data_IF_968274112853
#
_entry.id   IF_968274112853
#
_cell.length_a   1.000
_cell.length_b   1.000
_cell.length_c   1.000
_cell.angle_alpha   90.00
_cell.angle_beta   90.00
_cell.angle_gamma   90.00
#
_symmetry.space_group_name_H-M   'P 1'
#
loop_
_entity.id
_entity.type
_entity.pdbx_description
1 polymer ?
#
# COMPACT_ATOMS: atom_id res chain seq x y z
N UNK A 1 26.17 58.24 65.46
CA UNK A 1 25.93 57.53 66.86
C UNK A 1 24.74 56.29 66.11
N UNK A 2 24.85 55.02 66.29
CA UNK A 2 24.09 54.19 65.76
C UNK A 2 24.01 53.33 64.66
N UNK A 3 24.74 52.52 64.09
CA UNK A 3 24.94 52.06 63.25
C UNK A 3 23.70 50.73 63.38
N UNK A 4 22.63 50.89 61.82
CA UNK A 4 21.89 49.93 62.00
C UNK A 4 22.08 48.89 60.97
N UNK A 5 22.98 48.02 60.60
CA UNK A 5 22.91 46.64 59.81
C UNK A 5 21.38 45.86 59.54
N UNK A 6 21.25 46.07 57.95
CA UNK A 6 20.34 45.52 57.51
C UNK A 6 20.79 44.36 56.55
N UNK A 7 20.20 43.15 57.66
CA UNK A 7 20.84 41.38 56.61
C UNK A 7 19.96 41.23 55.43
N UNK A 8 20.02 41.09 54.65
CA UNK A 8 18.53 40.92 53.18
C UNK A 8 19.49 39.37 52.99
N UNK A 9 18.36 38.05 53.21
CA UNK A 9 18.36 37.22 53.43
C UNK A 9 17.91 37.25 51.34
N UNK A 10 18.79 36.82 50.65
CA UNK A 10 18.50 36.16 49.28
C UNK A 10 17.27 34.92 49.59
N UNK A 11 16.47 34.59 49.41
CA UNK A 11 15.69 33.45 49.54
C UNK A 11 15.79 33.42 47.77
N UNK A 12 16.26 32.45 47.34
CA UNK A 12 16.76 31.74 45.96
C UNK A 12 15.95 30.36 46.12
N UNK A 13 14.83 30.85 45.16
CA UNK A 13 13.74 29.84 45.01
C UNK A 13 14.13 29.32 43.56
N UNK A 14 14.32 27.61 43.47
CA UNK A 14 15.07 26.76 42.78
C UNK A 14 14.05 27.05 42.00
N UNK A 15 13.18 27.03 40.99
CA UNK A 15 12.46 26.67 40.05
C UNK A 15 12.60 25.27 39.41
N UNK A 16 12.22 24.32 40.04
CA UNK A 16 12.24 22.96 39.02
C UNK A 16 11.86 23.15 37.58
N UNK A 17 12.07 23.39 36.86
CA UNK A 17 11.62 22.95 35.37
C UNK A 17 11.17 21.47 35.21
N UNK A 18 10.49 20.81 35.53
CA UNK A 18 9.62 19.38 35.22
C UNK A 18 8.99 20.09 33.79
N UNK A 19 10.53 19.43 32.65
CA UNK A 19 10.29 19.37 31.83
C UNK A 19 8.90 18.27 31.52
N UNK A 20 7.74 18.52 30.81
CA UNK A 20 6.96 17.51 30.50
C UNK A 20 7.62 17.28 29.12
N UNK A 21 8.33 16.05 28.89
CA UNK A 21 8.21 15.74 27.61
C UNK A 21 6.80 15.40 27.26
N UNK A 22 6.00 15.78 26.45
CA UNK A 22 4.79 15.55 25.89
C UNK A 22 5.09 14.08 24.98
N UNK A 23 5.02 13.15 25.54
CA UNK A 23 4.99 12.20 24.85
C UNK A 23 4.12 12.10 23.70
N UNK A 24 4.59 11.93 22.53
CA UNK A 24 3.83 11.96 21.31
C UNK A 24 2.84 10.80 21.54
N UNK A 25 1.38 11.01 21.89
CA UNK A 25 0.86 9.45 21.87
C UNK A 25 1.20 8.92 20.11
N UNK A 26 1.42 7.21 21.11
CA UNK A 26 1.73 6.33 19.69
C UNK A 26 0.50 6.59 18.44
N UNK A 27 0.44 6.00 17.55
CA UNK A 27 -0.65 5.91 16.38
C UNK A 27 -1.08 5.12 16.83
N UNK A 28 -1.22 4.06 17.28
CA UNK A 28 -2.07 3.01 17.95
C UNK A 28 -2.71 3.99 18.96
N UNK A 29 -2.50 3.80 19.79
CA UNK A 29 -3.05 4.69 21.16
C UNK A 29 -4.05 6.32 20.62
N UNK A 30 -3.33 6.55 19.73
CA UNK A 30 -4.74 7.50 19.06
C UNK A 30 -5.46 6.61 18.34
N UNK A 31 -5.45 5.97 17.59
CA UNK A 31 -6.30 5.28 17.06
C UNK A 31 -7.34 4.94 17.95
N UNK A 32 -7.02 4.04 19.02
CA UNK A 32 -7.95 3.37 20.02
C UNK A 32 -8.85 4.61 20.63
N UNK A 33 -8.34 5.64 20.98
CA UNK A 33 -8.53 6.90 21.79
C UNK A 33 -9.81 7.77 21.19
N UNK A 34 -9.53 7.49 19.79
CA UNK A 34 -10.46 8.29 18.75
C UNK A 34 -11.88 7.11 18.16
N UNK A 35 -11.15 6.20 18.10
CA UNK A 35 -12.43 4.95 18.08
C UNK A 35 -12.89 4.58 16.81
N UNK A 36 -12.02 5.12 15.39
CA UNK A 36 -11.42 5.04 14.07
C UNK A 36 -10.45 5.09 13.32
N UNK A 37 -10.06 3.80 12.72
CA UNK A 37 -8.93 3.45 11.92
C UNK A 37 -9.01 3.85 10.82
N UNK A 38 -8.51 5.37 10.20
CA UNK A 38 -8.70 5.15 8.70
C UNK A 38 -7.50 4.30 8.02
N UNK A 39 -7.84 3.94 6.63
CA UNK A 39 -7.33 2.99 5.74
C UNK A 39 -7.24 3.62 4.42
N UNK A 40 -6.14 3.75 3.83
CA UNK A 40 -6.11 4.29 2.49
C UNK A 40 -6.22 3.04 1.55
N UNK A 41 -7.80 2.87 0.68
CA UNK A 41 -7.69 1.62 -0.06
C UNK A 41 -7.64 2.02 -1.45
N UNK A 42 -7.51 0.84 -2.51
CA UNK A 42 -7.60 1.00 -4.01
C UNK A 42 -9.21 0.89 -4.18
N UNK A 43 -9.50 1.61 -5.24
CA UNK A 43 -10.91 1.88 -5.44
C UNK A 43 -11.13 0.79 -7.44
N UNK A 44 -9.84 1.05 -7.80
CA UNK A 44 -9.63 0.91 -9.19
C UNK A 44 -9.22 -0.49 -9.83
N UNK A 45 -8.77 -1.14 -8.76
CA UNK A 45 -7.66 -2.66 -8.77
C UNK A 45 -8.57 -3.67 -8.50
N UNK A 46 -9.46 -4.27 -9.33
CA UNK A 46 -9.82 -5.38 -8.61
C UNK A 46 -8.72 -6.70 -9.04
N UNK A 47 -8.47 -7.67 -7.88
CA UNK A 47 -9.87 -7.91 -6.98
C UNK A 47 -9.21 -7.69 -5.49
N UNK A 48 -7.92 -6.25 -5.33
CA UNK A 48 -8.13 -6.19 -4.41
C UNK A 48 -8.67 -5.07 -4.09
N UNK A 49 -9.18 -4.00 -4.73
CA UNK A 49 -10.23 -3.30 -4.23
C UNK A 49 -10.82 -2.82 -5.52
N UNK A 50 -12.34 -2.53 -5.35
CA UNK A 50 -13.28 -1.52 -6.22
C UNK A 50 -14.32 -1.56 -6.17
N UNK A 51 -15.21 -0.52 -6.82
CA UNK A 51 -16.85 0.04 -6.59
C UNK A 51 -17.87 -0.73 -6.97
N UNK A 52 -18.25 -1.46 -6.31
CA UNK A 52 -19.07 -2.44 -6.50
C UNK A 52 -20.96 -1.73 -7.76
N UNK A 53 -21.69 -2.54 -8.38
CA UNK A 53 -23.01 -1.74 -8.50
C UNK A 53 -23.90 -0.98 -7.17
N UNK A 54 -23.39 -1.37 -5.83
CA UNK A 54 -24.24 -0.88 -4.93
C UNK A 54 -23.44 0.22 -4.54
N UNK A 55 -22.11 0.64 -4.85
CA UNK A 55 -21.45 1.73 -4.85
C UNK A 55 -20.78 1.42 -3.64
N UNK A 56 -20.51 0.52 -3.03
CA UNK A 56 -19.64 0.10 -2.00
C UNK A 56 -18.36 -0.51 -2.24
N UNK A 57 -17.09 -0.19 -1.72
CA UNK A 57 -16.28 -0.88 -1.73
C UNK A 57 -15.86 -2.40 -1.53
N UNK A 58 -15.36 -3.00 -2.44
CA UNK A 58 -15.26 -4.52 -2.31
C UNK A 58 -13.98 -4.55 -3.00
N UNK A 59 -13.04 -6.02 -2.23
CA UNK A 59 -12.01 -6.68 -2.35
C UNK A 59 -11.16 -7.36 -1.39
N UNK A 60 -10.20 -7.90 -1.72
CA UNK A 60 -9.42 -8.48 -0.74
C UNK A 60 -8.68 -7.07 0.27
N UNK A 61 -8.28 -6.06 0.11
CA UNK A 61 -7.89 -5.08 1.02
C UNK A 61 -8.99 -4.88 1.68
N UNK A 62 -10.20 -4.39 1.16
CA UNK A 62 -11.45 -3.75 1.69
C UNK A 62 -11.60 -4.82 3.26
N UNK A 63 -11.58 -6.16 2.56
CA UNK A 63 -11.92 -7.21 4.00
C UNK A 63 -10.91 -7.36 4.90
N UNK A 64 -9.21 -7.04 4.69
CA UNK A 64 -8.40 -6.71 5.25
C UNK A 64 -8.76 -5.92 6.27
N UNK A 65 -8.68 -4.75 5.56
CA UNK A 65 -9.18 -3.25 6.63
C UNK A 65 -9.96 -3.56 7.63
N UNK A 66 -11.42 -4.22 6.93
CA UNK A 66 -12.04 -4.05 8.04
C UNK A 66 -11.70 -5.17 9.12
N UNK A 67 -10.90 -6.34 8.95
CA UNK A 67 -10.62 -7.01 10.15
C UNK A 67 -9.66 -6.45 10.63
N UNK A 68 -8.67 -6.07 10.66
CA UNK A 68 -8.13 -5.09 11.37
C UNK A 68 -9.32 -4.12 12.31
N UNK A 69 -9.49 -3.30 11.59
CA UNK A 69 -10.96 -2.15 12.27
C UNK A 69 -11.33 -3.25 13.46
N UNK A 70 -11.99 -4.64 13.16
CA UNK A 70 -12.68 -5.11 13.80
C UNK A 70 -11.56 -5.74 15.10
N UNK A 71 -10.64 -6.36 15.12
CA UNK A 71 -9.75 -6.68 15.73
C UNK A 71 -9.16 -5.76 16.53
N UNK A 72 -8.86 -4.38 16.53
CA UNK A 72 -8.70 -3.51 16.73
C UNK A 72 -9.84 -2.56 18.13
N UNK A 73 -11.08 -3.12 17.60
CA UNK A 73 -11.81 -2.72 18.13
C UNK A 73 -12.91 -1.23 18.16
N UNK A 74 -12.67 -0.72 16.78
CA UNK A 74 -12.51 0.58 16.14
C UNK A 74 -13.90 0.80 15.01
N UNK A 75 -13.87 1.73 14.58
CA UNK A 75 -14.52 1.61 13.28
C UNK A 75 -13.71 2.36 12.41
N UNK A 76 -14.25 1.25 11.29
CA UNK A 76 -13.15 1.75 9.90
C UNK A 76 -13.85 3.05 8.96
N UNK A 77 -12.80 4.02 8.68
CA UNK A 77 -13.01 4.69 7.35
C UNK A 77 -12.27 4.36 6.53
N UNK A 78 -13.07 4.09 4.89
CA UNK A 78 -12.12 3.91 4.31
C UNK A 78 -11.92 5.35 3.28
N UNK A 79 -10.22 5.00 3.04
CA UNK A 79 -10.01 6.52 1.85
C UNK A 79 -9.41 6.25 0.98
N UNK A 80 -10.61 6.15 -0.15
CA UNK A 80 -9.76 5.79 -1.54
C UNK A 80 -8.36 6.39 -1.75
N UNK A 81 -7.51 5.93 -2.88
CA UNK A 81 -6.43 6.47 -3.20
C UNK A 81 -5.91 5.74 -4.49
N UNK A 82 -5.38 6.74 -4.98
CA UNK A 82 -4.14 6.49 -6.71
C UNK A 82 -3.06 5.77 -6.06
N UNK A 83 -2.17 4.94 -6.55
CA UNK A 83 -0.90 4.40 -6.45
C UNK A 83 -0.50 5.51 -6.10
N UNK A 84 0.02 6.88 -6.48
CA UNK A 84 0.55 8.01 -6.32
C UNK A 84 0.57 8.98 -4.77
N UNK A 85 -0.64 8.74 -4.61
CA UNK A 85 -0.88 9.13 -3.21
C UNK A 85 -0.66 8.04 -1.82
N UNK A 86 -0.89 7.02 -1.83
CA UNK A 86 -0.79 6.33 -0.93
C UNK A 86 0.18 6.63 -0.14
N UNK A 87 1.27 7.21 -0.03
CA UNK A 87 2.56 7.37 0.65
C UNK A 87 2.41 8.70 1.50
N UNK A 88 2.18 9.85 0.72
CA UNK A 88 1.84 11.28 0.71
C UNK A 88 0.70 11.21 1.82
N UNK A 89 -0.80 10.60 1.67
CA UNK A 89 -1.60 10.36 2.16
C UNK A 89 -1.25 9.79 4.03
N UNK A 90 -0.57 8.60 3.87
CA UNK A 90 0.05 8.39 4.88
C UNK A 90 0.62 9.18 5.85
N UNK A 91 2.10 9.69 5.41
CA UNK A 91 2.92 10.93 5.41
C UNK A 91 2.62 12.23 6.52
N UNK A 92 1.04 12.50 5.92
CA UNK A 92 0.31 13.40 6.28
C UNK A 92 -0.61 13.15 7.30
N UNK A 93 -0.43 12.14 7.71
CA UNK A 93 -1.57 11.82 8.75
C UNK A 93 -3.09 11.61 7.99
N UNK A 94 -3.16 11.74 7.14
CA UNK A 94 -4.75 11.79 6.36
C UNK A 94 -5.17 10.32 6.07
N UNK A 95 -4.65 9.12 6.83
CA UNK A 95 -4.94 8.11 6.83
C UNK A 95 -4.05 7.33 7.96
N UNK A 96 -4.52 6.43 8.96
CA UNK A 96 -3.23 5.83 9.71
C UNK A 96 -2.76 4.37 8.90
N UNK A 97 -2.87 4.17 7.85
CA UNK A 97 -2.51 2.60 7.38
C UNK A 97 -2.86 2.75 6.09
N UNK A 98 -2.07 2.38 5.27
CA UNK A 98 -2.25 2.00 3.52
C UNK A 98 -2.43 0.09 3.35
N UNK A 99 -3.47 -0.04 3.00
CA UNK A 99 -3.82 -0.93 2.76
C UNK A 99 -4.54 -1.26 0.88
N UNK A 100 -3.46 -1.31 0.09
CA UNK A 100 -3.69 -0.96 -1.40
C UNK A 100 -2.51 -1.75 -2.18
N UNK A 101 -2.75 -2.86 -1.96
CA UNK A 101 -1.92 -3.71 -2.66
C UNK A 101 -0.49 -3.15 -2.69
N UNK A 102 -0.22 -2.63 -1.43
CA UNK A 102 1.44 -2.08 -1.62
C UNK A 102 2.20 -2.86 -1.54
N UNK A 103 3.55 -3.00 -2.77
CA UNK A 103 4.13 -3.51 -2.99
C UNK A 103 5.39 -3.02 -2.13
N UNK A 104 6.53 -3.62 -1.60
CA UNK A 104 7.41 -3.01 -0.82
C UNK A 104 9.05 -3.10 -2.30
N UNK A 105 9.68 -2.17 -1.74
CA UNK A 105 11.48 -1.87 -2.14
C UNK A 105 11.67 -0.70 -1.21
N UNK A 106 13.10 -0.31 -1.72
CA UNK A 106 13.94 0.36 -1.22
C UNK A 106 13.51 1.72 -0.76
N UNK A 107 13.05 2.66 -2.11
CA UNK A 107 12.55 3.72 -1.52
C UNK A 107 11.61 4.12 -0.62
N UNK A 108 10.04 2.81 -0.89
CA UNK A 108 9.07 3.04 0.14
C UNK A 108 10.19 3.07 1.60
N UNK A 109 10.35 1.81 1.39
CA UNK A 109 11.59 1.67 3.23
C UNK A 109 12.01 2.72 3.68
N UNK A 110 12.54 3.77 2.89
CA UNK A 110 13.11 5.36 3.26
C UNK A 110 12.37 5.59 4.16
N UNK A 111 10.49 5.87 4.01
CA UNK A 111 9.76 6.97 4.35
C UNK A 111 8.79 6.09 5.09
N UNK A 112 8.43 4.83 4.90
CA UNK A 112 7.31 4.52 5.60
C UNK A 112 7.81 2.77 5.87
N UNK A 113 6.96 2.69 6.98
CA UNK A 113 7.31 1.09 7.74
C UNK A 113 6.39 0.26 7.07
N UNK A 114 6.81 -1.18 6.78
CA UNK A 114 5.96 -2.36 6.46
C UNK A 114 5.63 -3.26 7.24
N UNK A 115 4.41 -3.66 6.84
CA UNK A 115 4.05 -4.86 7.70
C UNK A 115 4.57 -6.33 7.29
N UNK A 116 4.15 -7.63 7.72
CA UNK A 116 4.47 -9.27 7.16
C UNK A 116 3.12 -8.79 6.07
N UNK A 117 3.79 -9.21 5.08
CA UNK A 117 2.68 -10.25 3.57
C UNK A 117 1.55 -10.20 3.88
N UNK A 118 0.35 -10.01 3.16
CA UNK A 118 -0.56 -10.04 3.62
C UNK A 118 -1.56 -11.04 2.16
N UNK A 119 -1.24 -10.51 1.33
CA UNK A 119 -1.59 -10.94 0.07
C UNK A 119 -0.49 -11.87 -0.85
N UNK A 120 -0.59 -12.84 -1.39
CA UNK A 120 0.41 -13.34 -2.74
C UNK A 120 0.06 -12.23 -3.99
N UNK A 121 1.22 -11.62 -4.64
CA UNK A 121 1.01 -11.04 -5.86
C UNK A 121 2.48 -11.06 -6.79
N UNK A 122 2.68 -10.83 -7.82
CA UNK A 122 3.80 -10.68 -8.70
C UNK A 122 3.31 -9.71 -9.78
N UNK A 123 4.26 -8.57 -10.24
CA UNK A 123 4.47 -8.11 -11.47
C UNK A 123 5.17 -8.28 -12.39
N UNK A 124 4.45 -7.82 -13.50
CA UNK A 124 4.82 -8.13 -14.65
C UNK A 124 4.54 -7.14 -15.99
N UNK A 125 5.03 -7.58 -16.96
CA UNK A 125 4.85 -6.87 -18.53
C UNK A 125 3.98 -7.92 -19.18
N UNK A 126 2.78 -7.08 -19.63
CA UNK A 126 1.48 -8.07 -20.45
C UNK A 126 1.39 -7.33 -21.50
N UNK A 127 0.97 -8.28 -22.04
CA UNK A 127 0.60 -7.00 -23.91
C UNK A 127 -0.28 -8.48 -24.40
N UNK A 128 -0.57 -7.80 -25.87
CA UNK A 128 -1.47 -8.66 -26.74
C UNK A 128 -0.81 -9.67 -27.25
N UNK A 129 -1.03 -10.71 -27.97
CA UNK A 129 -0.96 -11.76 -28.33
C UNK A 129 0.59 -11.81 -29.75
N UNK A 130 0.04 -10.45 -30.27
CA UNK A 130 1.04 -10.21 -31.71
C UNK A 130 2.25 -9.66 -31.09
N UNK A 131 2.66 -9.13 -29.56
CA UNK A 131 3.95 -8.60 -29.19
C UNK A 131 4.59 -9.15 -28.64
N UNK A 132 5.97 -9.99 -29.74
CA UNK A 132 6.95 -10.87 -29.25
C UNK A 132 8.17 -10.56 -28.24
N UNK A 133 7.63 -9.77 -27.23
CA UNK A 133 8.34 -9.01 -25.88
C UNK A 133 8.55 -10.58 -25.25
N UNK A 134 9.79 -10.89 -24.31
CA UNK A 134 10.39 -11.80 -23.63
C UNK A 134 10.81 -11.09 -22.70
N UNK A 135 11.53 -10.15 -22.58
CA UNK A 135 12.74 -9.51 -21.84
C UNK A 135 12.65 -7.93 -21.99
N UNK A 136 13.20 -7.11 -20.51
CA UNK A 136 13.19 -5.81 -20.70
C UNK A 136 13.84 -5.25 -21.98
N UNK A 137 14.97 -5.98 -22.97
CA UNK A 137 15.81 -5.48 -23.78
C UNK A 137 14.50 -5.16 -25.10
N UNK A 138 13.74 -6.14 -25.08
CA UNK A 138 12.85 -6.20 -26.08
C UNK A 138 11.94 -5.23 -26.09
N UNK A 139 11.81 -4.25 -24.96
CA UNK A 139 11.12 -2.92 -24.95
C UNK A 139 11.91 -1.66 -25.63
N UNK A 140 12.93 -2.06 -26.18
CA UNK A 140 13.81 -0.98 -27.36
C UNK A 140 12.33 -0.33 -28.74
N UNK A 141 12.46 0.78 -28.58
CA UNK A 141 11.29 1.65 -29.13
C UNK A 141 9.86 1.42 -29.23
N UNK A 142 9.43 0.64 -27.83
CA UNK A 142 7.86 0.21 -27.87
C UNK A 142 7.56 1.16 -26.70
N UNK A 143 6.00 1.25 -26.88
CA UNK A 143 5.21 2.40 -25.67
C UNK A 143 4.75 1.26 -24.84
N UNK A 144 4.96 1.17 -23.68
CA UNK A 144 4.66 0.49 -22.46
C UNK A 144 3.78 1.16 -21.26
N UNK A 145 2.42 0.81 -21.27
CA UNK A 145 1.47 2.18 -19.94
C UNK A 145 1.94 1.69 -18.67
N UNK A 146 2.01 2.05 -18.56
CA UNK A 146 1.97 1.89 -16.36
C UNK A 146 1.37 2.95 -15.47
N UNK A 147 0.72 2.65 -14.38
CA UNK A 147 -0.08 3.38 -13.26
C UNK A 147 1.09 4.17 -12.96
N UNK A 148 0.98 5.24 -12.74
CA UNK A 148 1.82 6.58 -11.95
C UNK A 148 2.35 6.51 -10.71
N UNK A 149 3.47 5.82 -10.44
CA UNK A 149 4.29 6.03 -8.72
C UNK A 149 3.67 4.86 -8.53
N UNK A 150 3.36 3.04 -9.34
CA UNK A 150 3.02 2.24 -9.00
C UNK A 150 4.43 1.52 -8.88
N UNK A 151 4.38 0.10 -8.23
CA UNK A 151 5.64 -0.44 -8.00
C UNK A 151 6.22 -0.71 -9.63
N UNK A 152 5.44 -1.28 -10.18
CA UNK A 152 5.48 -1.12 -12.10
C UNK A 152 6.01 -0.04 -12.59
N UNK A 153 5.73 0.95 -12.65
CA UNK A 153 6.78 2.19 -13.04
C UNK A 153 7.66 2.25 -12.83
N UNK A 154 7.77 2.22 -10.67
CA UNK A 154 9.44 2.34 -10.43
C UNK A 154 10.04 1.61 -10.72
N UNK A 155 10.19 -0.61 -10.98
CA UNK A 155 11.06 -0.57 -11.39
C UNK A 155 10.76 -1.17 -13.01
N UNK A 156 9.49 -0.88 -13.79
CA UNK A 156 10.12 -0.59 -15.26
C UNK A 156 11.19 0.52 -15.12
N UNK A 157 11.03 1.67 -14.46
CA UNK A 157 11.71 2.78 -15.40
C UNK A 157 13.57 2.58 -15.19
N UNK A 158 13.99 1.27 -13.99
CA UNK A 158 15.28 0.82 -13.73
C UNK A 158 15.63 0.19 -14.61
N UNK A 159 14.78 -0.28 -15.82
CA UNK A 159 15.40 -1.83 -16.69
C UNK A 159 14.97 -1.30 -17.99
N UNK A 160 13.91 -0.55 -18.42
CA UNK A 160 13.58 0.01 -19.48
C UNK A 160 14.93 0.60 -20.54
N UNK A 161 15.01 0.23 -21.77
CA UNK A 161 15.63 0.85 -22.99
C UNK A 161 15.94 2.09 -22.80
N UNK A 162 16.27 2.91 -23.01
CA UNK A 162 16.34 4.45 -23.43
C UNK A 162 15.48 4.93 -24.02
N UNK A 163 15.23 4.35 -25.19
CA UNK A 163 14.41 4.70 -26.47
C UNK A 163 12.83 3.75 -25.98
N UNK A 164 12.90 2.94 -25.26
CA UNK A 164 11.33 2.45 -24.58
C UNK A 164 10.69 3.56 -23.80
N UNK A 165 9.64 4.10 -24.47
CA UNK A 165 8.17 5.01 -24.22
C UNK A 165 7.70 4.51 -22.91
N UNK A 166 7.60 4.84 -21.54
CA UNK A 166 6.64 4.20 -20.34
C UNK A 166 5.66 5.39 -20.42
N UNK A 167 4.87 5.13 -21.12
CA UNK A 167 3.72 6.17 -20.88
C UNK A 167 2.67 5.70 -19.31
N UNK A 168 2.79 7.26 -18.63
CA UNK A 168 2.50 6.90 -17.45
C UNK A 168 0.60 7.27 -16.88
N UNK A 169 -0.16 6.37 -16.68
CA UNK A 169 -1.39 6.94 -16.62
C UNK A 169 -1.68 7.33 -15.07
N UNK A 170 -2.86 8.23 -14.47
CA UNK A 170 -2.97 8.49 -13.52
C UNK A 170 -3.45 7.41 -12.45
N UNK A 171 -4.23 7.09 -12.78
CA UNK A 171 -4.80 5.23 -12.24
C UNK A 171 -4.89 4.36 -12.80
N UNK A 172 -5.31 3.32 -12.44
CA UNK A 172 -5.44 1.75 -12.81
C UNK A 172 -6.27 2.19 -14.03
N UNK A 173 -7.81 2.29 -13.72
CA UNK A 173 -8.48 2.23 -14.61
C UNK A 173 -7.94 2.82 -16.50
N UNK A 174 -7.29 4.12 -16.09
CA UNK A 174 -6.67 4.49 -17.32
C UNK A 174 -5.47 3.57 -17.64
N UNK A 175 -5.08 3.23 -17.08
CA UNK A 175 -3.96 2.24 -17.75
C UNK A 175 -4.60 0.82 -18.16
N UNK A 176 -5.61 0.27 -17.85
CA UNK A 176 -6.32 -0.83 -18.02
C UNK A 176 -6.99 -0.38 -19.60
N UNK A 177 -7.54 0.78 -19.31
CA UNK A 177 -8.68 1.23 -20.82
C UNK A 177 -7.46 1.33 -21.89
N UNK A 178 -6.42 2.04 -21.45
CA UNK A 178 -5.65 2.68 -22.68
C UNK A 178 -5.18 0.75 -23.58
N UNK A 179 -5.28 -0.28 -22.76
CA UNK A 179 -4.44 -1.23 -23.19
C UNK A 179 -5.66 -1.90 -23.93
N UNK A 180 -7.13 -1.94 -23.13
CA UNK A 180 -8.10 -2.37 -23.85
C UNK A 180 -9.12 -1.57 -24.85
N UNK A 181 -8.33 -0.33 -25.56
CA UNK A 181 -8.35 0.33 -26.55
C UNK A 181 -7.72 0.15 -27.62
N UNK A 182 -6.66 -0.35 -27.47
CA UNK A 182 -5.13 -0.73 -28.46
C UNK A 182 -4.40 0.59 -28.41
N UNK A 183 -4.60 1.52 -27.47
CA UNK A 183 -3.48 2.45 -27.25
C UNK A 183 -2.16 2.28 -26.50
N UNK A 184 -2.01 1.50 -25.94
CA UNK A 184 -1.00 1.37 -26.11
C UNK A 184 -0.91 -0.81 -26.33
N UNK A 185 -0.08 -1.45 -26.39
CA UNK A 185 -0.05 -3.14 -26.87
C UNK A 185 0.64 -3.76 -25.49
N UNK A 186 1.09 -2.98 -24.78
CA UNK A 186 1.94 -3.75 -23.72
C UNK A 186 1.50 -2.73 -22.54
N UNK A 187 1.59 -3.06 -21.30
CA UNK A 187 1.39 -2.67 -20.37
C UNK A 187 1.75 -3.29 -18.73
N UNK A 188 2.43 -2.35 -17.45
CA UNK A 188 3.06 -3.23 -16.63
C UNK A 188 1.95 -3.09 -15.68
N UNK A 189 1.51 -4.34 -14.81
CA UNK A 189 0.50 -4.41 -14.03
C UNK A 189 0.94 -5.39 -13.03
N UNK A 190 -0.17 -6.30 -12.21
CA UNK A 190 -0.63 -7.16 -11.60
C UNK A 190 -0.85 -8.50 -12.27
N UNK A 191 -0.32 -9.62 -12.11
CA UNK A 191 -0.83 -10.56 -12.41
C UNK A 191 -2.39 -10.97 -12.34
N UNK A 192 -2.97 -10.79 -10.94
CA UNK A 192 -4.28 -10.98 -10.83
C UNK A 192 -5.55 -9.70 -11.68
N UNK A 193 -4.75 -8.78 -11.84
CA UNK A 193 -5.05 -7.59 -12.41
C UNK A 193 -5.44 -7.89 -14.18
N UNK A 194 -4.55 -9.14 -14.75
CA UNK A 194 -4.44 -9.35 -16.22
C UNK A 194 -5.57 -10.84 -15.67
N UNK A 195 -5.45 -11.14 -14.72
CA UNK A 195 -6.52 -12.41 -14.71
C UNK A 195 -7.71 -11.84 -14.83
N UNK A 196 -8.50 -10.81 -14.13
CA UNK A 196 -9.66 -10.22 -13.82
C UNK A 196 -10.08 -9.90 -15.21
N UNK A 197 -9.11 -8.91 -16.28
CA UNK A 197 -9.35 -8.47 -17.73
C UNK A 197 -9.32 -9.85 -18.24
N UNK A 198 -8.64 -10.73 -18.55
CA UNK A 198 -8.93 -12.02 -19.24
C UNK A 198 -10.84 -12.60 -19.25
N UNK A 199 -10.47 -12.37 -17.75
CA UNK A 199 -12.26 -13.18 -17.15
C UNK A 199 -13.41 -11.86 -17.98
N UNK A 200 -13.08 -10.69 -18.08
CA UNK A 200 -14.08 -9.61 -18.50
C UNK A 200 -14.26 -9.46 -19.70
N UNK A 201 -12.98 -9.62 -20.39
CA UNK A 201 -12.88 -9.58 -21.84
C UNK A 201 -11.58 -10.71 -23.06
N UNK A 202 -12.15 -11.59 -22.51
CA UNK A 202 -11.47 -13.20 -23.09
C UNK A 202 -10.68 -12.60 -25.07
N UNK A 203 -11.69 -12.11 -25.28
CA UNK A 203 -11.06 -11.61 -26.90
C UNK A 203 -9.99 -10.71 -26.48
N UNK A 204 -9.52 -9.83 -25.50
CA UNK A 204 -8.20 -8.91 -25.33
C UNK A 204 -7.26 -9.49 -24.26
N UNK A 205 -7.44 -10.42 -24.11
CA UNK A 205 -6.29 -11.11 -22.66
C UNK A 205 -5.38 -11.03 -22.99
N UNK A 206 -4.73 -10.25 -22.03
CA UNK A 206 -3.17 -10.39 -22.24
C UNK A 206 -2.55 -11.36 -21.58
N UNK A 207 -1.25 -11.57 -22.62
CA UNK A 207 -0.57 -12.23 -22.38
C UNK A 207 0.53 -12.28 -21.73
N UNK A 208 1.21 -12.79 -20.67
CA UNK A 208 2.50 -12.35 -19.87
C UNK A 208 3.83 -12.52 -20.90
N UNK A 209 4.58 -11.59 -20.55
CA UNK A 209 5.69 -11.24 -21.73
C UNK A 209 6.93 -11.73 -20.86
N UNK A 210 6.67 -10.87 -19.47
CA UNK A 210 7.99 -11.29 -18.75
C UNK A 210 7.87 -10.80 -17.16
N UNK A 211 8.30 -11.36 -16.19
CA UNK A 211 8.26 -11.65 -15.16
C UNK A 211 8.98 -9.85 -14.50
N UNK A 212 8.56 -8.83 -13.88
CA UNK A 212 9.47 -7.87 -13.71
C UNK A 212 9.73 -8.27 -11.57
N UNK A 213 9.00 -8.20 -11.13
CA UNK A 213 9.42 -8.50 -9.39
C UNK A 213 7.96 -9.64 -8.60
N UNK A 214 8.55 -10.28 -7.88
CA UNK A 214 8.13 -10.93 -7.24
C UNK A 214 7.72 -10.18 -5.92
N UNK A 215 6.04 -9.74 -5.40
CA UNK A 215 5.68 -8.38 -4.68
C UNK A 215 4.44 -8.86 -4.21
N UNK A 216 5.02 -9.27 -2.94
CA UNK A 216 3.47 -9.64 -2.17
C UNK A 216 2.90 -7.92 -1.93
N UNK A 217 2.01 -8.20 -0.62
CA UNK A 217 1.31 -6.95 -0.70
C UNK A 217 0.98 -6.92 0.98
N UNK A 218 1.58 -5.71 1.28
CA UNK A 218 2.14 -5.05 2.77
C UNK A 218 1.05 -4.23 3.17
N UNK A 219 0.76 -4.33 4.68
CA UNK A 219 0.02 -2.38 5.39
C UNK A 219 1.33 -1.60 5.07
N UNK A 220 1.22 -0.67 5.00
CA UNK A 220 1.75 0.49 4.85
C UNK A 220 1.95 1.47 6.73
N UNK A 221 2.43 1.71 6.98
CA UNK A 221 2.29 2.26 8.16
C UNK A 221 3.72 3.34 8.14
N UNK A 222 3.29 4.47 9.13
CA UNK A 222 4.30 5.22 8.84
C UNK A 222 5.49 5.22 9.78
N UNK A 223 6.30 5.63 9.35
CA UNK A 223 7.29 5.47 9.62
C UNK A 223 8.04 5.90 11.45
N UNK A 224 8.42 5.07 12.22
CA UNK A 224 8.63 4.67 13.41
C UNK A 224 7.10 4.28 13.99
N UNK A 225 6.51 3.99 13.68
CA UNK A 225 5.01 4.26 14.77
C UNK A 225 5.34 2.56 14.87
N UNK A 226 6.17 1.90 15.83
CA UNK A 226 6.29 0.89 16.04
C UNK A 226 5.44 -0.03 17.08
N UNK A 227 4.61 0.27 17.81
CA UNK A 227 3.38 0.12 18.40
C UNK A 227 1.95 -0.44 17.46
N UNK A 228 1.55 0.36 16.23
CA UNK A 228 0.95 0.16 15.49
C UNK A 228 1.76 -0.85 14.72
N UNK A 229 2.68 -0.86 13.97
CA UNK A 229 3.24 -1.71 13.01
C UNK A 229 3.19 -2.93 13.71
N UNK A 230 3.65 -3.51 15.40
CA UNK A 230 3.66 -4.42 15.59
C UNK A 230 2.55 -5.30 16.27
N UNK A 231 1.37 -4.37 16.50
CA UNK A 231 0.08 -4.83 16.81
C UNK A 231 -0.77 -5.67 14.80
N UNK A 232 -0.66 -4.34 14.01
CA UNK A 232 -0.79 -5.06 12.61
C UNK A 232 0.10 -6.43 12.37
N UNK A 233 1.67 -6.44 12.55
CA UNK A 233 2.07 -7.64 12.41
C UNK A 233 1.17 -8.36 13.09
N UNK A 234 1.08 -8.96 14.33
CA UNK A 234 0.46 -9.90 15.47
C UNK A 234 -1.05 -9.85 14.82
N UNK A 235 -2.15 -8.91 14.21
CA UNK A 235 -3.17 -8.86 13.57
C UNK A 235 -3.08 -10.03 12.38
N UNK A 236 -2.15 -9.84 11.31
CA UNK A 236 -1.72 -10.54 10.40
C UNK A 236 -1.14 -11.82 10.80
N UNK A 237 -0.57 -12.64 11.55
CA UNK A 237 0.10 -13.44 12.08
C UNK A 237 -1.05 -14.52 12.49
N UNK A 238 -2.23 -13.89 13.33
CA UNK A 238 -3.35 -14.28 13.80
C UNK A 238 -4.36 -14.35 12.51
N UNK A 239 -4.38 -13.61 11.60
CA UNK A 239 -5.33 -14.27 10.43
C UNK A 239 -4.64 -15.33 9.80
N UNK A 240 -3.22 -15.51 9.61
CA UNK A 240 -2.80 -16.04 9.33
C UNK A 240 -3.47 -17.71 9.48
N UNK A 241 -3.01 -17.87 11.13
CA UNK A 241 -3.04 -18.70 11.89
C UNK A 241 -4.84 -19.31 12.21
N UNK A 242 -5.43 -18.85 11.72
CA UNK A 242 -7.11 -18.60 11.97
C UNK A 242 -7.73 -18.95 10.68
N UNK A 243 -6.94 -19.56 9.45
CA UNK A 243 -7.67 -19.51 8.16
C UNK A 243 -8.33 -18.00 7.65
N UNK A 244 -8.13 -16.88 8.13
CA UNK A 244 -8.97 -15.75 7.86
C UNK A 244 -8.09 -15.31 5.95
N UNK A 245 -6.67 -15.62 6.23
CA UNK A 245 -6.46 -15.27 5.14
C UNK A 245 -6.30 -16.07 3.89
N UNK A 246 -6.64 -17.27 4.39
CA UNK A 246 -7.09 -18.52 3.26
C UNK A 246 -8.26 -18.21 2.81
N UNK A 247 -9.41 -17.69 3.81
CA UNK A 247 -10.44 -17.45 3.01
C UNK A 247 -10.77 -15.82 2.53
N UNK A 248 -10.02 -14.86 2.44
CA UNK A 248 -9.84 -14.01 1.64
C UNK A 248 -9.04 -14.58 0.13
N UNK A 249 -8.13 -15.62 0.29
CA UNK A 249 -7.55 -15.93 -0.96
C UNK A 249 -8.66 -16.64 -1.67
N UNK A 250 -9.57 -17.33 -1.07
CA UNK A 250 -10.09 -18.37 -1.73
C UNK A 250 -11.29 -17.21 -2.28
N UNK A 251 -11.83 -16.66 -1.35
CA UNK A 251 -12.88 -15.71 -2.02
C UNK A 251 -12.61 -14.72 -3.08
N UNK A 252 -11.55 -14.02 -3.55
CA UNK A 252 -11.14 -13.11 -4.03
C UNK A 252 -9.80 -13.32 -5.08
N UNK A 253 -9.05 -14.26 -4.61
CA UNK A 253 -8.12 -14.48 -5.38
C UNK A 253 -8.32 -16.05 -6.37
N UNK A 254 -8.81 -16.69 -5.78
CA UNK A 254 -9.83 -18.15 -6.34
C UNK A 254 -8.43 -19.14 -6.23
N UNK A 255 -7.99 -18.84 -5.09
CA UNK A 255 -6.36 -19.70 -4.91
C UNK A 255 -6.17 -19.88 -3.65
N UNK A 256 -5.44 -20.49 -2.82
CA UNK A 256 -5.31 -21.21 -1.50
C UNK A 256 -3.96 -20.30 -1.31
N UNK A 257 -4.05 -19.82 0.05
CA UNK A 257 -3.04 -18.69 0.84
C UNK A 257 -1.67 -19.38 0.49
N UNK A 258 -0.43 -18.95 0.12
CA UNK A 258 0.72 -19.43 0.05
C UNK A 258 1.13 -19.95 1.59
N UNK A 259 1.76 -21.00 1.64
CA UNK A 259 2.39 -21.23 3.19
C UNK A 259 3.29 -20.43 3.47
N UNK A 260 4.51 -20.29 2.57
CA UNK A 260 5.69 -19.73 2.81
C UNK A 260 5.39 -18.08 2.22
N UNK A 261 4.56 -17.59 2.11
CA UNK A 261 4.18 -16.21 1.96
C UNK A 261 5.14 -14.97 2.85
N UNK A 262 6.04 -14.66 2.11
CA UNK A 262 6.93 -13.64 3.19
C UNK A 262 7.86 -14.46 3.43
N UNK A 263 8.59 -15.68 4.08
CA UNK A 263 9.69 -16.22 4.09
C UNK A 263 10.76 -16.05 3.43
#
# INVERSE_FOLDING_TARGET
MKLFAAMSSVLMSASLLFGATTAQADQLESVQQKGVLKVAVPQDFPPFGSVGTDLKPHGYDIDMAAYLAQKLDVKLELVPVTSANRIPYLQTGKVDLVISSMGKNAEREKVIDFSAAYAPFYLGVFGSSDETVTSAQDLSSKTIGVTRGSVEDLELSKIAPSDATIKRFEDNNATLSSFLSGQVSLIATGNLVVTEIATRYPAKAPQTKFLLKNSPCYVGVMKGEEALLKEVNRLITEAKQDGVLEGFSQKWLKAPFPADLGA
#
